data_IF_849364818297
#
_entry.id   IF_849364818297
#
_cell.length_a   1.000
_cell.length_b   1.000
_cell.length_c   1.000
_cell.angle_alpha   90.00
_cell.angle_beta   90.00
_cell.angle_gamma   90.00
#
_symmetry.space_group_name_H-M   'P 1'
#
loop_
_entity.id
_entity.type
_entity.pdbx_description
1 polymer ?
#
# COMPACT_ATOMS: atom_id res chain seq x y z
N UNK A 1 56.64 4.04 7.55
CA UNK A 1 55.88 4.65 8.24
C UNK A 1 54.21 4.45 8.36
N UNK A 2 53.83 3.92 9.46
CA UNK A 2 52.81 3.22 9.97
C UNK A 2 51.83 4.88 10.09
N UNK A 3 50.53 5.10 9.54
CA UNK A 3 49.95 6.08 10.28
C UNK A 3 49.51 5.56 11.74
N UNK A 4 49.78 6.24 12.85
CA UNK A 4 48.76 6.28 13.53
C UNK A 4 48.01 6.13 14.05
N UNK A 5 47.41 5.18 15.11
CA UNK A 5 45.89 5.53 15.49
C UNK A 5 44.91 7.04 15.47
N UNK A 6 46.13 7.69 15.91
CA UNK A 6 45.27 9.21 16.21
C UNK A 6 45.21 9.93 15.10
N UNK A 7 46.08 9.46 13.93
CA UNK A 7 45.94 10.08 12.95
C UNK A 7 44.66 9.96 11.74
N UNK A 8 44.70 8.12 11.95
CA UNK A 8 43.59 7.86 11.13
C UNK A 8 42.21 8.41 11.77
N UNK A 9 42.38 8.57 13.12
CA UNK A 9 41.30 9.33 13.36
C UNK A 9 40.82 10.63 12.82
N UNK A 10 41.87 11.44 13.74
CA UNK A 10 41.92 12.68 13.09
C UNK A 10 41.20 13.08 11.37
N UNK A 11 41.74 11.92 10.73
CA UNK A 11 41.75 11.76 9.22
C UNK A 11 39.93 11.65 9.12
N UNK A 12 39.74 10.95 9.60
CA UNK A 12 38.29 10.32 9.58
C UNK A 12 37.31 11.37 10.21
N UNK A 13 37.52 12.64 11.46
CA UNK A 13 36.80 13.68 11.78
C UNK A 13 36.58 14.84 10.47
N UNK A 14 37.93 14.96 9.99
CA UNK A 14 38.40 15.50 8.83
C UNK A 14 37.01 15.75 7.69
N UNK A 15 37.12 14.47 7.24
CA UNK A 15 36.38 13.93 6.14
C UNK A 15 34.81 14.12 6.45
N UNK A 16 34.48 13.60 7.57
CA UNK A 16 33.12 13.51 8.42
C UNK A 16 32.58 15.43 8.25
N UNK A 17 33.28 16.14 8.72
CA UNK A 17 33.14 17.41 8.75
C UNK A 17 33.19 17.79 7.72
N UNK A 18 33.93 17.27 6.72
CA UNK A 18 34.12 17.83 5.34
C UNK A 18 32.66 17.82 4.37
N UNK A 19 31.93 16.11 4.50
CA UNK A 19 30.81 15.95 3.93
C UNK A 19 30.04 16.08 4.70
N UNK A 20 29.60 17.01 5.50
CA UNK A 20 28.36 17.62 6.31
C UNK A 20 29.09 18.49 5.62
N UNK A 21 29.82 19.52 5.66
CA UNK A 21 29.57 21.31 4.93
C UNK A 21 28.94 20.70 3.52
N UNK A 22 29.76 20.18 2.73
CA UNK A 22 29.32 20.10 1.36
C UNK A 22 27.61 19.50 1.61
N UNK A 23 27.35 18.70 2.13
CA UNK A 23 25.52 18.30 2.42
C UNK A 23 25.16 19.77 3.04
N UNK A 24 25.29 20.84 4.08
CA UNK A 24 24.61 21.84 4.29
C UNK A 24 24.74 22.76 2.79
N UNK A 25 25.43 22.98 2.20
CA UNK A 25 25.78 23.64 0.92
C UNK A 25 25.20 23.76 0.15
N UNK A 26 25.10 22.16 -0.36
CA UNK A 26 24.15 22.17 -1.42
C UNK A 26 22.42 21.77 -0.91
N UNK A 27 22.19 21.89 0.40
CA UNK A 27 20.73 22.28 1.03
C UNK A 27 20.51 23.96 1.01
N UNK A 28 21.48 24.55 1.12
CA UNK A 28 21.26 25.98 1.10
C UNK A 28 21.10 26.18 -0.40
N UNK A 29 21.80 25.39 -1.49
CA UNK A 29 21.59 25.45 -3.03
C UNK A 29 19.81 24.99 -3.39
N UNK A 30 19.69 24.45 -2.63
CA UNK A 30 18.25 24.14 -3.35
C UNK A 30 17.16 24.85 -2.61
N UNK A 31 17.70 25.22 -1.49
CA UNK A 31 16.67 25.91 -0.40
C UNK A 31 16.60 27.76 -1.96
N UNK A 32 17.60 27.69 -1.95
CA UNK A 32 17.80 28.80 -3.03
C UNK A 32 16.82 28.68 -4.61
N UNK A 33 17.60 27.89 -4.71
CA UNK A 33 17.31 27.04 -6.23
C UNK A 33 15.39 27.20 -6.24
N UNK A 34 14.52 25.89 -5.13
CA UNK A 34 13.17 26.45 -5.07
C UNK A 34 12.77 27.46 -4.06
N UNK A 35 13.23 28.84 -4.06
CA UNK A 35 12.95 30.27 -3.45
C UNK A 35 12.49 30.86 -5.29
N UNK A 36 13.56 30.82 -5.99
CA UNK A 36 13.86 31.42 -7.36
C UNK A 36 12.41 30.54 -8.35
N UNK A 37 12.86 29.84 -8.20
CA UNK A 37 11.68 28.75 -9.34
C UNK A 37 11.09 28.38 -8.60
N UNK A 38 10.11 28.93 -7.77
CA UNK A 38 8.49 28.48 -7.17
C UNK A 38 7.81 28.19 -8.15
N UNK A 39 7.46 28.76 -9.16
CA UNK A 39 6.21 29.16 -9.96
C UNK A 39 6.93 27.89 -10.98
N UNK A 40 7.35 27.65 -11.41
CA UNK A 40 7.97 26.77 -12.59
C UNK A 40 7.92 25.03 -11.30
N UNK A 41 8.57 25.21 -10.62
CA UNK A 41 8.03 24.02 -9.68
C UNK A 41 6.53 23.74 -9.51
N UNK A 42 5.85 24.50 -9.33
CA UNK A 42 4.32 24.40 -9.11
C UNK A 42 3.78 24.29 -10.28
N UNK A 43 4.19 24.32 -11.39
CA UNK A 43 3.57 23.97 -12.71
C UNK A 43 3.01 22.19 -12.45
N UNK A 44 1.94 22.38 -12.96
CA UNK A 44 1.25 21.22 -13.15
C UNK A 44 0.84 20.67 -11.36
N UNK A 45 0.86 21.76 -10.82
CA UNK A 45 0.50 21.25 -9.17
C UNK A 45 2.20 20.69 -8.48
N UNK A 46 3.24 20.86 -8.92
CA UNK A 46 4.23 20.33 -8.88
C UNK A 46 4.60 18.81 -9.43
N UNK A 47 3.92 18.07 -10.30
CA UNK A 47 4.20 17.07 -11.03
C UNK A 47 4.76 17.16 -12.39
N UNK A 48 5.70 18.15 -12.57
CA UNK A 48 6.47 18.10 -13.50
C UNK A 48 8.24 17.47 -13.18
N UNK A 49 8.87 17.48 -13.96
CA UNK A 49 10.10 16.81 -14.00
C UNK A 49 11.07 17.50 -13.43
N UNK A 50 11.05 18.57 -13.48
CA UNK A 50 12.11 19.83 -12.26
C UNK A 50 11.65 19.58 -11.21
N UNK A 51 10.21 19.70 -11.16
CA UNK A 51 10.05 19.19 -9.17
C UNK A 51 10.55 17.56 -8.74
N UNK A 52 10.85 16.81 -9.63
CA UNK A 52 11.05 15.62 -9.63
C UNK A 52 12.32 15.34 -9.33
N UNK A 53 13.30 15.69 -10.28
CA UNK A 53 14.37 15.99 -9.98
C UNK A 53 15.02 16.63 -8.64
N UNK A 54 14.35 18.30 -8.49
CA UNK A 54 14.77 18.85 -6.92
C UNK A 54 14.32 17.82 -5.93
N UNK A 55 13.24 17.29 -5.74
CA UNK A 55 12.88 16.06 -4.79
C UNK A 55 13.64 14.81 -4.49
N UNK A 56 14.03 14.01 -6.09
CA UNK A 56 14.92 12.98 -5.66
C UNK A 56 16.11 14.01 -5.12
N UNK A 57 16.93 14.93 -5.30
CA UNK A 57 17.72 15.03 -4.54
C UNK A 57 17.81 15.24 -3.03
N UNK A 58 16.40 15.77 -2.29
CA UNK A 58 16.29 15.65 -1.12
C UNK A 58 15.87 13.62 -0.84
N UNK A 59 15.53 13.11 -1.40
CA UNK A 59 15.44 12.15 -1.33
C UNK A 59 17.17 11.06 -1.52
N UNK A 60 17.88 11.28 -1.87
CA UNK A 60 19.14 11.00 -2.12
C UNK A 60 20.30 11.36 -1.15
N UNK A 61 19.72 12.16 0.02
CA UNK A 61 20.24 12.53 1.39
C UNK A 61 20.01 11.49 2.20
N UNK A 62 18.34 11.08 2.04
CA UNK A 62 18.09 10.04 2.81
C UNK A 62 18.73 8.76 2.43
N UNK A 63 18.83 8.25 1.24
CA UNK A 63 19.20 7.01 0.51
C UNK A 63 20.35 6.71 0.99
N UNK A 64 21.22 7.41 1.11
CA UNK A 64 22.70 7.46 1.43
C UNK A 64 23.21 7.57 3.18
N UNK A 65 24.28 6.92 3.55
CA UNK A 65 24.95 6.82 4.51
C UNK A 65 25.61 8.82 5.31
N UNK A 66 24.30 9.49 5.81
CA UNK A 66 25.01 10.75 6.00
C UNK A 66 25.87 10.69 7.19
N UNK A 67 25.87 12.17 7.84
CA UNK A 67 26.11 12.32 9.17
C UNK A 67 25.08 12.55 9.92
N UNK A 68 25.01 12.85 11.43
CA UNK A 68 24.01 13.10 12.23
C UNK A 68 23.29 14.23 12.05
N UNK A 69 24.58 15.08 11.95
CA UNK A 69 24.71 16.92 11.51
C UNK A 69 23.58 16.91 10.40
N UNK A 70 23.99 16.37 9.05
CA UNK A 70 23.95 16.02 8.32
C UNK A 70 22.32 15.91 7.98
N UNK A 71 21.63 14.95 8.50
CA UNK A 71 20.44 14.20 8.41
C UNK A 71 19.64 15.31 9.14
N UNK A 72 19.82 15.96 10.42
CA UNK A 72 19.22 17.23 11.30
C UNK A 72 18.75 17.88 10.34
N UNK A 73 19.76 18.57 9.50
CA UNK A 73 19.22 19.63 8.48
C UNK A 73 18.88 19.42 7.04
N UNK A 74 18.72 18.37 6.81
CA UNK A 74 18.04 17.40 5.84
C UNK A 74 16.36 17.35 5.79
N UNK A 75 16.21 16.79 7.32
CA UNK A 75 14.85 16.85 8.02
C UNK A 75 14.23 18.19 7.68
N UNK A 76 15.24 19.26 8.85
CA UNK A 76 14.89 20.80 8.59
C UNK A 76 14.37 20.91 7.35
N UNK A 77 15.11 21.04 6.46
CA UNK A 77 15.09 21.55 5.05
C UNK A 77 13.90 20.19 4.18
N UNK A 78 13.40 19.74 4.62
CA UNK A 78 12.45 18.84 4.21
C UNK A 78 11.22 19.41 4.66
N UNK A 79 10.71 19.72 5.96
CA UNK A 79 10.02 20.31 6.79
C UNK A 79 9.97 21.72 5.85
N UNK A 80 10.35 22.69 5.44
CA UNK A 80 10.34 23.92 5.17
C UNK A 80 9.99 23.68 3.03
N UNK A 81 10.43 22.60 2.85
CA UNK A 81 9.78 21.91 1.42
C UNK A 81 8.61 21.87 1.21
N UNK A 82 8.27 20.84 2.24
CA UNK A 82 6.78 20.43 2.10
C UNK A 82 5.55 21.44 2.73
N UNK A 83 6.47 22.30 3.15
CA UNK A 83 5.44 23.28 4.04
C UNK A 83 4.94 24.62 2.65
N UNK A 84 6.35 24.36 1.32
CA UNK A 84 6.48 25.67 0.41
C UNK A 84 5.52 25.32 -0.41
N UNK A 85 5.76 23.75 -0.75
CA UNK A 85 4.72 22.88 -1.18
C UNK A 85 3.50 21.72 -1.21
N UNK A 86 2.96 21.99 -0.89
CA UNK A 86 1.48 20.81 -0.47
C UNK A 86 0.93 19.86 -1.03
N UNK A 87 1.12 21.09 -2.48
CA UNK A 87 0.00 20.56 -3.70
C UNK A 87 0.76 19.31 -4.99
N UNK A 88 2.01 18.98 -4.25
CA UNK A 88 2.92 18.28 -5.07
C UNK A 88 3.09 17.10 -4.31
N UNK A 89 2.89 17.00 -2.62
CA UNK A 89 2.40 15.59 -1.92
C UNK A 89 0.84 15.23 -1.78
N UNK A 90 0.34 16.31 -1.79
CA UNK A 90 -0.88 16.01 -1.60
C UNK A 90 -1.95 16.12 -2.80
N UNK A 91 -2.01 16.90 -3.90
CA UNK A 91 -2.93 16.84 -5.49
C UNK A 91 -1.80 15.60 -6.33
N UNK A 92 -2.84 15.37 -7.08
CA UNK A 92 -2.08 14.55 -8.63
C UNK A 92 -1.75 13.19 -7.78
N UNK A 93 -0.70 12.55 -8.31
CA UNK A 93 0.18 11.73 -8.38
C UNK A 93 0.60 11.89 -6.81
N UNK A 94 0.79 10.31 -5.85
CA UNK A 94 1.04 9.64 -4.96
C UNK A 94 2.29 9.26 -4.85
N UNK A 95 3.41 9.47 -6.03
CA UNK A 95 4.82 9.20 -6.05
C UNK A 95 5.82 10.02 -4.89
N UNK A 96 5.82 11.15 -4.98
CA UNK A 96 6.30 11.91 -4.08
C UNK A 96 6.13 11.59 -2.87
N UNK A 97 5.07 11.49 -2.01
CA UNK A 97 4.69 11.36 -0.71
C UNK A 97 4.81 10.17 -0.92
N UNK A 98 4.73 8.86 -1.57
CA UNK A 98 5.04 7.78 -1.22
C UNK A 98 6.35 7.57 -1.05
N UNK A 99 7.46 7.73 -1.69
CA UNK A 99 8.44 7.71 -1.76
C UNK A 99 9.16 8.43 -0.22
N UNK A 100 8.67 9.75 0.27
CA UNK A 100 9.03 10.23 1.09
C UNK A 100 8.92 9.65 2.63
N UNK A 101 7.93 8.55 2.65
CA UNK A 101 7.32 8.00 3.52
C UNK A 101 7.58 6.74 3.54
N UNK A 102 8.12 6.49 2.70
CA UNK A 102 9.37 5.03 2.66
C UNK A 102 10.26 5.51 3.03
N UNK A 103 10.89 6.34 3.06
CA UNK A 103 12.74 6.11 3.49
C UNK A 103 12.20 6.96 4.68
N UNK A 104 11.62 7.98 5.30
CA UNK A 104 11.30 8.70 6.43
C UNK A 104 11.45 7.80 7.37
N UNK A 105 10.52 6.46 7.34
CA UNK A 105 10.23 5.00 7.71
C UNK A 105 11.29 4.20 8.09
N UNK A 106 12.47 4.06 6.98
CA UNK A 106 13.17 3.55 7.75
C UNK A 106 14.17 4.33 8.40
N UNK A 107 14.45 6.13 8.72
CA UNK A 107 14.67 6.45 9.09
C UNK A 107 14.46 6.30 11.20
N UNK A 108 12.70 5.92 11.20
CA UNK A 108 11.94 5.64 12.50
C UNK A 108 12.91 4.48 12.87
N UNK A 109 13.97 3.62 12.27
CA UNK A 109 13.97 2.48 12.34
C UNK A 109 15.67 2.78 12.63
N UNK A 110 15.94 3.46 12.94
CA UNK A 110 17.87 3.76 12.87
C UNK A 110 18.18 3.62 14.26
N UNK A 111 19.65 3.38 14.14
CA UNK A 111 20.19 2.94 15.70
C UNK A 111 19.97 4.30 16.46
N UNK A 112 20.49 5.04 15.76
CA UNK A 112 21.10 6.81 16.32
C UNK A 112 19.27 7.33 17.11
N UNK A 113 18.91 7.35 18.06
CA UNK A 113 17.99 8.11 18.65
C UNK A 113 17.02 9.65 18.30
N UNK A 114 18.37 10.20 18.06
CA UNK A 114 18.00 11.59 17.70
C UNK A 114 17.99 11.32 16.11
N UNK A 115 17.90 10.93 15.03
CA UNK A 115 17.17 10.71 13.85
C UNK A 115 16.41 9.94 14.11
N UNK A 116 16.04 9.01 14.72
CA UNK A 116 14.44 8.35 15.24
C UNK A 116 13.57 9.37 15.42
N UNK A 117 13.64 10.03 16.40
CA UNK A 117 13.19 11.75 16.76
C UNK A 117 12.82 12.94 16.00
N UNK A 118 13.90 12.87 14.93
CA UNK A 118 14.04 13.81 14.22
C UNK A 118 12.85 13.33 12.73
N UNK A 119 12.54 11.92 12.71
CA UNK A 119 12.09 11.27 11.43
C UNK A 119 10.81 11.11 12.17
N UNK A 120 10.67 10.52 13.12
CA UNK A 120 9.15 10.80 13.59
C UNK A 120 8.10 11.78 13.72
N UNK A 121 8.91 13.02 14.21
CA UNK A 121 8.50 14.34 13.80
C UNK A 121 8.50 15.21 12.24
N UNK A 122 9.17 14.34 11.71
CA UNK A 122 8.84 14.55 10.36
C UNK A 122 7.47 13.92 10.09
N UNK A 123 7.33 12.93 10.32
CA UNK A 123 6.55 12.14 9.83
C UNK A 123 5.01 12.43 10.52
N UNK A 124 4.87 12.89 11.88
CA UNK A 124 4.18 13.51 12.25
C UNK A 124 3.64 14.88 11.38
N UNK A 125 4.54 15.63 11.37
CA UNK A 125 4.27 16.23 10.09
C UNK A 125 4.09 16.47 8.87
N UNK A 126 3.97 15.19 7.96
CA UNK A 126 3.08 15.05 6.99
C UNK A 126 2.02 15.24 7.26
N UNK A 127 1.43 14.30 8.04
CA UNK A 127 0.16 14.04 8.60
C UNK A 127 -0.76 14.94 8.79
N UNK A 128 0.29 16.04 9.58
CA UNK A 128 -0.68 17.10 10.18
C UNK A 128 -0.51 18.51 8.64
N UNK A 129 0.31 18.33 8.22
CA UNK A 129 0.32 19.29 6.83
C UNK A 129 -0.62 18.56 5.81
N UNK A 130 -0.89 17.19 5.42
CA UNK A 130 -2.05 16.83 5.00
C UNK A 130 -3.28 17.15 5.23
N UNK A 131 -3.88 17.26 6.88
CA UNK A 131 -4.65 17.29 7.41
C UNK A 131 -5.03 18.71 6.99
N UNK A 132 -4.13 19.71 7.00
CA UNK A 132 -4.10 21.11 6.91
C UNK A 132 -4.61 21.31 5.71
N UNK A 133 -4.21 20.81 4.97
CA UNK A 133 -4.01 20.90 3.23
C UNK A 133 -5.76 20.29 2.30
N UNK A 134 -6.08 19.59 3.04
CA UNK A 134 -7.95 18.92 3.09
C UNK A 134 -8.49 19.72 4.18
N UNK A 135 -7.85 20.67 4.71
CA UNK A 135 -9.49 21.70 5.16
C UNK A 135 -9.74 20.95 6.38
N UNK A 136 -8.48 20.31 7.43
CA UNK A 136 -8.83 19.73 8.61
C UNK A 136 -10.11 18.29 8.50
N UNK A 137 -10.15 17.64 7.50
CA UNK A 137 -11.00 16.78 7.19
C UNK A 137 -9.92 15.52 7.50
N UNK A 138 -8.87 15.31 7.10
CA UNK A 138 -8.45 13.98 7.22
C UNK A 138 -7.10 13.90 6.26
N UNK A 139 -6.22 13.08 6.65
CA UNK A 139 -4.86 12.42 6.41
C UNK A 139 -4.70 11.46 5.63
N UNK A 140 -5.89 11.08 4.85
CA UNK A 140 -6.09 9.75 3.89
C UNK A 140 -4.63 9.42 3.39
N UNK A 141 -4.34 10.42 2.69
CA UNK A 141 -3.02 10.04 1.44
C UNK A 141 -1.72 9.96 2.40
N UNK A 142 -1.26 10.82 3.46
CA UNK A 142 -0.43 9.99 4.19
C UNK A 142 -0.08 8.85 4.81
N UNK A 143 -1.53 8.33 5.13
CA UNK A 143 -1.70 7.44 6.08
C UNK A 143 -1.96 6.46 5.07
N UNK A 144 -2.28 6.40 3.77
CA UNK A 144 -2.47 5.16 3.00
C UNK A 144 -0.56 4.75 2.81
N UNK A 145 -0.07 5.78 2.46
CA UNK A 145 1.26 6.16 1.72
C UNK A 145 2.63 5.03 2.66
N UNK A 146 1.87 5.81 4.05
CA UNK A 146 2.40 5.36 5.66
C UNK A 146 2.46 3.63 5.78
N UNK A 147 1.15 3.79 5.41
CA UNK A 147 0.87 1.87 5.65
C UNK A 147 1.69 0.90 4.59
N UNK A 148 1.67 1.60 3.03
CA UNK A 148 1.97 1.28 1.65
C UNK A 148 3.36 0.33 2.43
N UNK A 149 4.32 1.81 2.32
CA UNK A 149 5.56 1.81 3.28
C UNK A 149 5.96 0.77 4.04
N UNK A 150 5.20 0.95 5.60
CA UNK A 150 5.32 -0.32 5.77
C UNK A 150 5.43 -1.68 5.99
N UNK A 151 4.16 -2.19 4.62
CA UNK A 151 4.16 -3.32 3.91
C UNK A 151 5.51 -3.21 2.94
N UNK A 152 5.82 -2.62 2.81
CA UNK A 152 6.91 -2.64 1.64
C UNK A 152 8.61 -3.10 2.57
N UNK A 153 8.81 -1.81 3.49
CA UNK A 153 10.25 -1.72 3.89
C UNK A 153 10.38 -3.17 4.90
N UNK A 154 9.05 -4.19 5.51
CA UNK A 154 9.50 -5.31 5.89
C UNK A 154 9.74 -6.50 5.11
N UNK A 155 9.65 -6.59 3.88
CA UNK A 155 10.49 -6.89 2.62
C UNK A 155 12.21 -6.78 2.72
N UNK A 156 12.33 -5.41 2.90
CA UNK A 156 13.64 -4.66 2.63
C UNK A 156 14.31 -4.78 3.51
N UNK A 157 13.85 -4.55 5.24
CA UNK A 157 14.64 -3.90 6.54
C UNK A 157 14.74 -5.26 7.34
N UNK A 158 15.29 -5.67 7.58
CA UNK A 158 15.81 -6.50 9.10
C UNK A 158 15.25 -6.13 10.47
N UNK A 159 14.46 -7.24 10.56
CA UNK A 159 14.08 -5.75 12.59
C UNK A 159 13.55 -4.99 12.46
N UNK A 160 13.20 -4.37 11.28
CA UNK A 160 11.66 -3.53 11.02
C UNK A 160 10.35 -4.23 12.15
N UNK A 161 9.98 -3.04 13.25
CA UNK A 161 9.12 -3.43 13.76
C UNK A 161 9.54 -3.74 15.54
N UNK A 162 11.17 -3.80 15.63
CA UNK A 162 11.73 -3.89 17.43
C UNK A 162 11.46 -2.43 17.86
N UNK A 163 12.09 -2.78 19.44
CA UNK A 163 11.85 -1.80 19.69
C UNK A 163 11.65 -0.30 19.69
N UNK A 164 12.90 0.02 18.64
CA UNK A 164 12.96 1.30 18.08
C UNK A 164 11.95 1.67 17.30
N UNK A 165 11.83 1.39 16.87
CA UNK A 165 10.53 1.26 15.59
C UNK A 165 9.13 1.62 16.54
N UNK A 166 9.09 1.30 17.85
CA UNK A 166 7.81 0.81 18.39
C UNK A 166 8.30 2.67 19.33
N UNK A 167 9.77 2.63 19.55
CA UNK A 167 9.96 4.25 20.34
C UNK A 167 9.27 5.53 19.17
N UNK A 168 9.56 5.26 18.26
CA UNK A 168 9.60 6.23 16.89
C UNK A 168 8.16 6.33 17.46
N UNK A 169 6.78 5.14 17.09
CA UNK A 169 5.44 5.31 17.10
C UNK A 169 4.79 6.17 17.91
N UNK A 170 5.87 5.91 19.31
CA UNK A 170 5.24 6.73 20.42
C UNK A 170 5.43 7.95 20.70
N UNK A 171 6.79 8.56 19.84
CA UNK A 171 7.11 9.66 19.36
C UNK A 171 5.77 10.45 18.95
N UNK A 172 5.77 9.49 17.98
CA UNK A 172 4.44 10.13 16.28
C UNK A 172 3.34 10.51 18.16
N UNK A 173 2.83 9.10 18.62
CA UNK A 173 1.81 9.56 19.27
C UNK A 173 1.34 10.34 20.30
N UNK A 174 2.98 10.86 20.94
CA UNK A 174 2.89 11.76 21.46
C UNK A 174 2.76 13.65 21.09
N UNK A 175 3.52 13.57 20.04
CA UNK A 175 3.12 14.76 19.18
C UNK A 175 1.97 15.12 18.85
N UNK A 176 1.01 14.38 18.21
CA UNK A 176 -0.21 14.40 18.36
C UNK A 176 -1.29 14.45 19.28
N UNK A 177 -0.85 13.63 20.51
CA UNK A 177 -1.49 14.52 21.57
C UNK A 177 -1.36 15.71 22.39
N UNK A 178 -0.13 16.03 22.33
CA UNK A 178 0.32 17.48 22.78
C UNK A 178 0.21 18.62 22.10
N UNK A 179 -0.16 18.55 20.59
CA UNK A 179 -0.35 19.78 19.65
C UNK A 179 -1.96 20.14 20.33
N UNK A 180 -1.69 21.57 20.43
CA UNK A 180 -2.87 22.25 21.04
C UNK A 180 -3.87 22.85 19.83
N UNK A 181 -3.46 22.33 18.74
CA UNK A 181 -4.46 23.38 17.97
C UNK A 181 -5.51 22.59 16.97
N UNK A 182 -5.09 20.95 17.23
CA UNK A 182 -5.91 19.97 16.52
C UNK A 182 -6.74 19.23 17.86
N UNK A 183 -6.50 19.33 19.38
CA UNK A 183 -7.23 19.02 20.26
C UNK A 183 -8.85 18.56 20.19
N UNK A 184 -9.70 19.18 19.37
CA UNK A 184 -11.12 19.14 19.26
C UNK A 184 -11.30 18.67 17.73
N UNK A 185 -10.35 18.11 17.21
CA UNK A 185 -10.58 17.20 15.70
C UNK A 185 -10.30 15.79 15.99
N UNK A 186 -10.87 15.26 15.50
CA UNK A 186 -10.14 13.32 15.01
C UNK A 186 -8.97 13.13 15.18
N UNK A 187 -8.01 14.08 14.21
CA UNK A 187 -6.42 14.20 13.86
C UNK A 187 -5.95 13.18 15.00
N UNK A 188 -6.18 13.45 16.13
CA UNK A 188 -5.50 12.47 17.19
C UNK A 188 -5.67 10.90 17.58
N UNK A 189 -6.78 10.86 17.16
CA UNK A 189 -7.50 9.55 17.40
C UNK A 189 -7.43 8.59 15.80
N UNK A 190 -7.22 9.58 14.96
CA UNK A 190 -6.51 8.96 13.53
C UNK A 190 -5.19 8.96 13.57
N UNK A 191 -4.30 9.32 13.77
CA UNK A 191 -2.88 9.13 14.31
C UNK A 191 -3.28 7.92 15.27
N UNK A 192 -3.36 7.87 15.92
CA UNK A 192 -3.61 6.44 16.97
C UNK A 192 -3.81 5.09 16.24
N UNK A 193 -5.09 5.25 15.40
CA UNK A 193 -5.18 4.35 14.77
C UNK A 193 -4.39 3.78 13.81
N UNK A 194 -3.90 5.03 12.92
CA UNK A 194 -2.31 4.66 12.18
C UNK A 194 -1.64 3.85 12.88
N UNK A 195 -1.23 4.13 13.81
CA UNK A 195 0.22 3.67 14.79
C UNK A 195 -0.57 2.29 15.05
N UNK A 196 -2.00 1.73 15.48
CA UNK A 196 -1.87 0.74 16.08
C UNK A 196 -1.95 -0.29 14.40
N UNK A 197 -2.75 0.21 13.31
CA UNK A 197 -2.51 -0.83 12.15
C UNK A 197 -1.11 -0.84 11.95
N UNK A 198 0.20 0.29 11.79
CA UNK A 198 1.06 -0.40 11.53
C UNK A 198 1.83 -1.83 13.00
N UNK A 199 1.55 -1.19 13.98
CA UNK A 199 1.62 -2.45 15.14
C UNK A 199 1.14 -3.68 14.21
N UNK A 200 0.11 -3.74 13.89
CA UNK A 200 -1.07 -5.04 13.62
C UNK A 200 -0.26 -5.40 12.68
N UNK A 201 0.58 -4.79 11.51
CA UNK A 201 1.50 -5.19 10.37
C UNK A 201 2.43 -6.10 10.52
N UNK A 202 3.45 -5.02 11.61
CA UNK A 202 4.16 -5.67 11.78
C UNK A 202 4.39 -7.17 12.60
N UNK A 203 3.08 -7.04 13.63
CA UNK A 203 3.20 -8.33 14.58
C UNK A 203 2.84 -9.59 13.21
N UNK A 204 1.81 -9.08 12.60
CA UNK A 204 1.53 -10.22 11.49
C UNK A 204 2.41 -11.06 10.67
N UNK A 205 3.62 -9.64 10.14
CA UNK A 205 4.66 -10.35 9.25
C UNK A 205 5.66 -11.16 10.42
N UNK A 206 5.96 -11.06 11.49
CA UNK A 206 6.48 -11.12 12.32
C UNK A 206 6.47 -12.59 12.67
N UNK A 207 4.74 -12.68 12.43
CA UNK A 207 4.12 -14.10 12.82
C UNK A 207 4.24 -14.77 11.15
N UNK A 208 4.17 -14.49 10.32
CA UNK A 208 4.48 -15.07 8.99
C UNK A 208 5.96 -15.43 8.82
N UNK A 209 6.72 -14.39 9.38
CA UNK A 209 8.59 -15.13 9.41
C UNK A 209 8.64 -16.49 10.17
N UNK A 210 7.84 -16.16 11.22
CA UNK A 210 7.98 -17.84 12.61
C UNK A 210 7.47 -18.71 12.22
N UNK A 211 6.45 -18.79 11.03
CA UNK A 211 5.91 -19.85 10.28
C UNK A 211 6.18 -19.81 8.99
N UNK A 212 7.07 -19.44 8.77
CA UNK A 212 7.35 -19.72 7.10
C UNK A 212 7.47 -21.46 6.94
N UNK A 213 7.73 -21.90 7.48
CA UNK A 213 7.45 -23.11 7.19
C UNK A 213 5.98 -23.99 7.74
N UNK A 214 4.54 -23.78 7.94
CA UNK A 214 3.64 -24.05 7.70
C UNK A 214 2.49 -22.85 7.05
N UNK A 215 2.65 -23.65 5.58
CA UNK A 215 1.33 -22.92 4.68
C UNK A 215 0.33 -22.61 5.20
N UNK A 216 -0.33 -23.29 6.14
CA UNK A 216 -2.04 -22.94 6.78
C UNK A 216 -1.49 -22.05 7.05
N UNK A 217 -0.86 -21.49 8.35
CA UNK A 217 -0.83 -20.72 9.27
C UNK A 217 -0.41 -19.18 8.25
N UNK A 218 0.28 -19.59 7.44
CA UNK A 218 1.02 -18.39 6.78
C UNK A 218 -0.62 -17.85 5.53
N UNK A 219 -0.82 -18.66 5.15
CA UNK A 219 -2.57 -18.15 4.71
C UNK A 219 -3.14 -17.43 5.73
N UNK A 220 -3.31 -17.88 6.65
CA UNK A 220 -4.06 -17.90 7.66
C UNK A 220 -3.66 -15.96 7.81
N UNK A 221 -2.29 -15.85 8.16
CA UNK A 221 -1.77 -14.45 8.76
C UNK A 221 -1.86 -13.75 7.82
N UNK A 222 -1.71 -13.98 6.67
CA UNK A 222 -2.07 -12.96 5.22
C UNK A 222 -3.83 -12.54 4.74
N UNK A 223 -4.12 -13.55 5.26
CA UNK A 223 -5.98 -13.11 5.15
C UNK A 223 -6.26 -12.47 6.20
N UNK A 224 -5.61 -12.29 7.08
CA UNK A 224 -6.38 -11.73 8.72
C UNK A 224 -5.38 -10.23 8.27
N UNK A 225 -4.05 -10.22 7.79
CA UNK A 225 -3.23 -8.30 7.41
C UNK A 225 -4.39 -8.14 5.94
N UNK A 226 -4.72 -8.97 5.63
CA UNK A 226 -5.80 -8.56 4.18
C UNK A 226 -7.35 -7.68 4.60
N UNK A 227 -7.65 -8.55 5.51
CA UNK A 227 -8.80 -8.24 5.76
C UNK A 227 -8.65 -7.07 7.21
N UNK A 228 -7.61 -6.87 7.50
CA UNK A 228 -7.02 -5.30 8.60
C UNK A 228 -7.12 -3.92 7.09
N UNK A 229 -7.45 -4.48 5.95
CA UNK A 229 -6.88 -3.55 4.65
C UNK A 229 -8.11 -3.05 4.13
N UNK A 230 -9.49 -3.59 4.32
CA UNK A 230 -10.86 -4.10 3.43
C UNK A 230 -10.94 -2.74 3.66
N UNK A 231 -10.93 -1.68 4.78
CA UNK A 231 -11.14 -0.01 4.43
C UNK A 231 -10.36 0.63 3.21
N UNK A 232 -9.16 0.08 2.47
CA UNK A 232 -8.10 0.70 1.73
C UNK A 232 -8.04 -0.18 0.51
N UNK A 233 -9.08 -0.25 -0.60
CA UNK A 233 -9.20 -0.77 -1.86
C UNK A 233 -7.79 -1.11 -2.41
N UNK A 234 -6.92 -0.44 -2.79
CA UNK A 234 -5.67 -0.72 -3.48
C UNK A 234 -4.22 -1.75 -2.78
N UNK A 235 -4.81 -1.65 -1.35
CA UNK A 235 -3.72 -2.60 -0.29
C UNK A 235 -4.51 -3.83 -0.01
N UNK A 236 -6.04 -4.08 -0.10
CA UNK A 236 -6.66 -4.93 -0.30
C UNK A 236 -6.64 -5.90 -1.82
N UNK A 237 -6.28 -5.11 -2.38
CA UNK A 237 -6.28 -5.89 -3.94
C UNK A 237 -4.88 -6.46 -3.81
N UNK A 238 -3.63 -5.52 -3.55
CA UNK A 238 -2.54 -6.11 -3.41
C UNK A 238 -2.32 -7.27 -2.74
N UNK A 239 -3.05 -7.36 -1.51
CA UNK A 239 -2.74 -8.62 -0.75
C UNK A 239 -3.99 -9.65 -1.30
N UNK A 240 -5.15 -9.74 -1.76
CA UNK A 240 -5.87 -10.58 -2.53
C UNK A 240 -4.53 -11.28 -2.96
N UNK A 241 -4.28 -10.27 -4.75
CA UNK A 241 -3.11 -10.81 -5.25
C UNK A 241 -2.24 -11.45 -4.87
N UNK A 242 -1.45 -11.18 -4.13
CA UNK A 242 -0.36 -12.14 -3.44
C UNK A 242 -1.30 -13.16 -3.01
N UNK A 243 -2.16 -12.99 -2.39
CA UNK A 243 -2.45 -14.56 -1.56
C UNK A 243 -3.23 -15.67 -2.89
N UNK A 244 -3.79 -14.98 -4.10
CA UNK A 244 -4.01 -15.59 -4.98
C UNK A 244 -3.01 -16.52 -5.78
N UNK A 245 -1.76 -15.64 -5.75
CA UNK A 245 -0.16 -16.21 -6.29
C UNK A 245 -0.04 -17.73 -5.52
N UNK A 246 0.11 -17.09 -4.06
CA UNK A 246 0.42 -18.54 -3.62
C UNK A 246 -0.42 -19.82 -3.47
N UNK A 247 -1.85 -19.69 -3.19
CA UNK A 247 -2.76 -20.64 -3.85
C UNK A 247 -2.59 -20.99 -4.72
N UNK A 248 -2.44 -20.70 -6.21
CA UNK A 248 -2.09 -21.08 -7.42
C UNK A 248 -0.44 -21.84 -7.54
N UNK A 249 0.63 -21.23 -6.85
CA UNK A 249 1.41 -22.33 -6.31
C UNK A 249 1.51 -23.58 -5.45
N UNK A 250 0.48 -23.29 -4.20
CA UNK A 250 0.28 -24.29 -3.58
C UNK A 250 -0.71 -25.48 -4.47
N UNK A 251 -1.70 -25.35 -5.55
CA UNK A 251 -2.54 -26.18 -6.75
C UNK A 251 -3.82 -25.44 -5.71
N UNK A 252 -4.03 -24.95 -4.53
CA UNK A 252 -5.27 -24.65 -3.99
C UNK A 252 -6.27 -23.31 -4.97
N UNK A 253 -6.73 -24.08 -5.91
CA UNK A 253 -6.95 -22.84 -7.62
C UNK A 253 -8.76 -22.81 -6.96
N UNK A 254 -9.22 -23.35 -6.00
CA UNK A 254 -10.62 -22.77 -5.56
C UNK A 254 -10.32 -21.72 -5.06
N UNK A 255 -9.47 -21.69 -3.98
CA UNK A 255 -9.25 -20.41 -3.28
C UNK A 255 -8.36 -19.19 -3.94
N UNK A 256 -7.46 -19.75 -4.79
CA UNK A 256 -7.44 -18.50 -5.80
C UNK A 256 -8.09 -17.96 -6.86
N UNK A 257 -9.63 -18.61 -7.12
CA UNK A 257 -10.28 -18.21 -7.61
C UNK A 257 -11.41 -17.09 -7.13
N UNK A 258 -11.21 -17.63 -5.63
CA UNK A 258 -12.19 -16.32 -4.56
C UNK A 258 -11.51 -15.28 -4.33
N UNK A 259 -9.93 -15.10 -4.20
CA UNK A 259 -9.23 -14.41 -4.19
C UNK A 259 -9.43 -13.24 -5.59
N UNK A 260 -9.49 -14.01 -6.89
CA UNK A 260 -10.22 -12.50 -7.96
C UNK A 260 -11.37 -12.23 -7.83
N UNK A 261 -12.22 -13.13 -7.42
CA UNK A 261 -13.65 -13.13 -7.17
C UNK A 261 -13.47 -11.69 -6.03
N UNK A 262 -13.15 -11.80 -4.92
CA UNK A 262 -12.93 -10.61 -4.05
C UNK A 262 -12.26 -9.22 -4.58
N UNK A 263 -11.22 -9.52 -5.37
CA UNK A 263 -11.01 -8.09 -6.03
C UNK A 263 -11.65 -7.82 -7.06
N UNK A 264 -12.19 -8.38 -7.74
CA UNK A 264 -13.15 -8.16 -9.13
C UNK A 264 -14.10 -7.21 -8.28
N UNK A 265 -14.93 -7.77 -7.20
CA UNK A 265 -16.41 -7.60 -6.34
C UNK A 265 -15.92 -5.75 -5.83
N UNK A 266 -14.61 -6.06 -5.50
CA UNK A 266 -14.23 -4.88 -4.58
C UNK A 266 -13.64 -3.40 -5.50
N UNK A 267 -13.14 -4.04 -6.50
CA UNK A 267 -13.16 -2.67 -7.49
C UNK A 267 -14.47 -2.38 -8.36
N UNK A 268 -15.33 -3.62 -8.61
CA UNK A 268 -16.78 -3.34 -9.46
C UNK A 268 -17.64 -2.06 -8.05
N UNK A 269 -17.46 -1.81 -7.05
CA UNK A 269 -18.15 -1.70 -6.09
C UNK A 269 -17.27 0.17 -6.16
N UNK A 270 -15.84 -0.06 -5.96
CA UNK A 270 -15.39 1.19 -6.59
C UNK A 270 -15.84 1.86 -7.84
N UNK A 271 -16.10 1.48 -8.58
CA UNK A 271 -16.58 2.11 -10.12
C UNK A 271 -18.02 2.66 -10.11
N UNK A 272 -18.95 1.52 -8.87
CA UNK A 272 -20.14 1.79 -8.82
C UNK A 272 -20.42 2.78 -8.12
N UNK A 273 -19.72 3.23 -7.00
CA UNK A 273 -19.73 4.49 -6.16
C UNK A 273 -18.97 5.85 -6.92
N UNK A 274 -18.77 5.70 -7.88
CA UNK A 274 -17.76 6.52 -8.94
C UNK A 274 -18.84 6.81 -10.04
N UNK A 275 -19.81 6.03 -9.73
CA UNK A 275 -21.18 6.22 -11.13
C UNK A 275 -20.57 5.49 -13.05
N UNK A 276 -19.25 4.79 -12.60
CA UNK A 276 -19.09 4.02 -14.03
C UNK A 276 -19.26 3.06 -13.91
N UNK A 277 -20.23 2.01 -12.79
CA UNK A 277 -20.76 0.99 -13.30
C UNK A 277 -21.72 0.44 -12.69
N UNK A 278 -22.55 -0.26 -13.12
CA UNK A 278 -24.05 0.06 -12.47
C UNK A 278 -24.24 -1.51 -11.30
N UNK A 279 -23.14 -2.20 -11.21
CA UNK A 279 -23.51 -3.43 -10.17
C UNK A 279 -22.16 -3.45 -9.21
N UNK A 280 -22.53 -3.25 -7.57
CA UNK A 280 -20.67 -3.01 -6.97
C UNK A 280 -21.39 -4.99 -6.34
N UNK A 281 -20.46 -4.73 -5.10
CA UNK A 281 -20.24 -6.13 -4.74
C UNK A 281 -21.37 -6.94 -4.47
N UNK A 282 -22.62 -6.41 -4.50
CA UNK A 282 -23.83 -7.48 -4.02
C UNK A 282 -23.70 -8.38 -5.49
N UNK A 283 -23.70 -7.57 -6.40
CA UNK A 283 -23.87 -9.16 -7.80
C UNK A 283 -22.63 -10.15 -7.93
N UNK A 284 -21.45 -10.05 -6.61
CA UNK A 284 -21.08 -11.25 -6.82
C UNK A 284 -21.36 -12.25 -5.87
N UNK A 285 -22.48 -11.77 -5.03
CA UNK A 285 -22.84 -12.47 -3.83
C UNK A 285 -23.40 -14.16 -4.26
N UNK A 286 -24.18 -13.83 -5.08
CA UNK A 286 -24.88 -15.28 -5.65
C UNK A 286 -23.70 -16.07 -6.00
N UNK A 287 -21.96 -15.97 -5.99
CA UNK A 287 -21.05 -16.62 -6.02
C UNK A 287 -20.33 -17.27 -4.56
N UNK A 288 -19.95 -16.13 -4.04
CA UNK A 288 -19.78 -16.16 -2.70
C UNK A 288 -20.21 -15.35 -1.66
N UNK A 289 -21.00 -15.80 -0.46
CA UNK A 289 -21.81 -14.73 0.32
C UNK A 289 -20.66 -13.92 1.62
N UNK A 290 -18.78 -14.25 1.30
CA UNK A 290 -18.19 -14.07 2.23
C UNK A 290 -18.03 -12.31 1.34
N UNK A 291 -18.31 -12.29 -0.17
CA UNK A 291 -18.31 -10.70 -0.72
C UNK A 291 -18.70 -9.46 0.67
N UNK A 292 -19.42 -9.93 1.28
CA UNK A 292 -19.46 -8.83 2.12
C UNK A 292 -18.48 -7.92 3.21
N UNK A 293 -17.51 -8.64 3.05
CA UNK A 293 -16.25 -8.41 3.64
C UNK A 293 -15.95 -6.93 2.83
N UNK A 294 -16.07 -7.73 1.39
CA UNK A 294 -15.27 -5.90 0.57
C UNK A 294 -16.23 -4.74 0.67
N UNK A 295 -17.68 -4.56 1.41
CA UNK A 295 -18.47 -4.10 1.27
C UNK A 295 -18.02 -2.79 2.29
N UNK A 296 -16.91 -2.59 3.35
CA UNK A 296 -16.41 -2.06 3.89
C UNK A 296 -15.23 -0.90 3.61
N UNK A 297 -15.48 -0.80 2.27
CA UNK A 297 -14.91 0.04 1.76
C UNK A 297 -15.43 1.52 2.16
N UNK A 298 -14.37 2.41 2.77
CA UNK A 298 -14.58 3.94 2.91
C UNK A 298 -14.62 4.57 1.81
N UNK A 299 -15.82 5.51 1.87
CA UNK A 299 -16.20 6.60 0.97
C UNK A 299 -14.93 7.53 1.26
N UNK A 300 -13.62 8.37 1.14
CA UNK A 300 -13.07 9.51 0.45
C UNK A 300 -11.57 10.23 0.48
N UNK A 301 -11.40 10.61 -0.72
CA UNK A 301 -11.08 12.25 -0.78
C UNK A 301 -9.49 11.34 -1.08
N UNK A 302 -8.92 10.20 -0.82
CA UNK A 302 -7.86 10.05 -1.23
C UNK A 302 -7.53 9.12 -2.99
N UNK A 303 -8.59 8.45 -3.08
CA UNK A 303 -8.31 7.44 -4.30
C UNK A 303 -8.50 8.25 -5.89
N UNK A 304 -8.42 9.61 -5.65
CA UNK A 304 -8.03 10.24 -7.39
C UNK A 304 -6.44 9.53 -7.90
N UNK A 305 -5.48 8.67 -7.22
CA UNK A 305 -4.61 7.99 -8.11
C UNK A 305 -5.16 6.70 -8.09
N UNK A 306 -6.31 6.03 -7.77
CA UNK A 306 -6.49 4.75 -8.37
C UNK A 306 -7.09 4.19 -10.06
N UNK A 307 -6.06 3.16 -10.44
CA UNK A 307 -5.99 2.88 -11.69
C UNK A 307 -7.21 2.32 -12.00
N UNK A 308 -8.15 2.28 -11.50
CA UNK A 308 -8.92 1.68 -11.55
C UNK A 308 -10.37 2.29 -12.74
N UNK A 309 -10.34 1.81 -13.86
CA UNK A 309 -11.31 1.74 -14.66
C UNK A 309 -12.30 0.93 -15.75
N UNK A 310 -13.22 0.95 -16.37
CA UNK A 310 -13.84 -0.29 -16.41
C UNK A 310 -12.94 -1.71 -17.58
N UNK A 311 -11.72 -1.06 -18.35
CA UNK A 311 -11.35 -1.73 -18.79
C UNK A 311 -10.47 -3.10 -17.66
N UNK A 312 -9.86 -2.08 -17.04
CA UNK A 312 -9.44 -3.03 -15.30
C UNK A 312 -10.37 -4.04 -14.80
N UNK A 313 -11.78 -3.96 -15.24
CA UNK A 313 -12.56 -4.35 -14.48
C UNK A 313 -13.21 -5.65 -15.23
N UNK A 314 -12.92 -5.40 -16.89
CA UNK A 314 -13.02 -5.85 -17.67
C UNK A 314 -11.99 -7.24 -17.55
N UNK A 315 -10.58 -7.11 -17.37
CA UNK A 315 -9.42 -7.82 -17.61
C UNK A 315 -9.87 -8.59 -16.15
N UNK A 316 -10.24 -7.97 -14.96
CA UNK A 316 -10.20 -8.87 -13.82
C UNK A 316 -11.55 -10.17 -14.07
N UNK A 317 -12.84 -9.59 -14.36
CA UNK A 317 -13.65 -10.19 -14.79
C UNK A 317 -13.74 -11.77 -15.94
N UNK A 318 -12.64 -11.70 -16.67
CA UNK A 318 -12.17 -12.64 -17.47
C UNK A 318 -11.30 -13.64 -16.57
N UNK A 319 -10.26 -12.77 -15.79
CA UNK A 319 -9.43 -13.81 -15.09
C UNK A 319 -10.29 -14.55 -13.77
N UNK A 320 -11.61 -14.59 -13.51
CA UNK A 320 -12.42 -14.54 -12.68
C UNK A 320 -12.94 -16.05 -13.38
N UNK A 321 -13.11 -15.61 -14.72
CA UNK A 321 -13.97 -16.85 -15.22
C UNK A 321 -12.75 -17.61 -15.60
N UNK A 322 -11.75 -17.70 -15.92
CA UNK A 322 -10.19 -18.71 -15.80
C UNK A 322 -9.99 -19.20 -14.67
N UNK A 323 -10.17 -18.36 -13.96
CA UNK A 323 -10.33 -19.02 -12.45
C UNK A 323 -10.98 -20.05 -11.99
N UNK A 324 -12.00 -19.60 -12.40
CA UNK A 324 -13.68 -20.60 -11.96
C UNK A 324 -13.35 -21.91 -12.57
N UNK A 325 -12.92 -21.68 -13.80
CA UNK A 325 -12.57 -22.76 -14.75
C UNK A 325 -11.47 -23.69 -14.58
N UNK A 326 -10.69 -23.50 -14.05
CA UNK A 326 -9.23 -24.34 -13.55
C UNK A 326 -9.58 -24.75 -12.11
N UNK A 327 -10.73 -24.02 -11.16
CA UNK A 327 -10.97 -24.66 -10.26
C UNK A 327 -12.09 -25.92 -9.83
N UNK A 328 -12.46 -25.99 -11.69
CA UNK A 328 -13.41 -26.81 -11.65
C UNK A 328 -15.05 -26.53 -11.20
N UNK A 329 -15.36 -25.08 -10.76
CA UNK A 329 -16.32 -24.13 -10.80
C UNK A 329 -17.00 -23.75 -11.55
N UNK A 330 -17.51 -24.62 -12.56
CA UNK A 330 -17.79 -24.48 -13.70
C UNK A 330 -19.27 -23.63 -13.78
N UNK A 331 -20.28 -24.01 -12.69
CA UNK A 331 -21.29 -23.92 -12.32
C UNK A 331 -21.43 -21.79 -12.30
N UNK A 332 -20.57 -21.59 -11.93
CA UNK A 332 -20.70 -20.33 -11.14
C UNK A 332 -20.16 -19.01 -12.30
N UNK A 333 -19.34 -19.92 -13.84
CA UNK A 333 -18.35 -19.14 -15.12
C UNK A 333 -19.66 -18.40 -15.18
N UNK A 334 -20.90 -18.35 -15.71
CA UNK A 334 -22.01 -17.84 -15.95
C UNK A 334 -22.39 -16.94 -14.96
N UNK A 335 -22.10 -16.61 -13.83
CA UNK A 335 -22.68 -15.50 -13.26
C UNK A 335 -21.70 -14.49 -13.49
N UNK A 336 -20.40 -14.83 -13.55
CA UNK A 336 -19.24 -13.77 -14.06
C UNK A 336 -19.54 -12.94 -15.38
N UNK A 337 -20.23 -14.21 -16.18
CA UNK A 337 -19.93 -13.35 -17.60
C UNK A 337 -21.28 -12.62 -17.89
N UNK A 338 -22.39 -13.21 -16.98
CA UNK A 338 -23.39 -11.85 -17.19
C UNK A 338 -23.11 -10.55 -17.14
N UNK A 339 -22.10 -10.37 -15.80
CA UNK A 339 -21.59 -8.69 -15.71
C UNK A 339 -21.10 -8.41 -16.63
N UNK A 340 -20.03 -8.57 -17.70
CA UNK A 340 -19.33 -8.51 -18.81
C UNK A 340 -19.98 -8.14 -20.22
N UNK A 341 -20.69 -9.09 -20.31
CA UNK A 341 -21.75 -9.04 -21.57
C UNK A 341 -22.87 -7.92 -22.04
N UNK A 342 -22.83 -7.13 -21.22
CA UNK A 342 -23.78 -5.73 -21.28
C UNK A 342 -22.43 -4.96 -21.94
N UNK A 343 -21.10 -5.19 -21.44
CA UNK A 343 -20.24 -4.20 -21.68
C UNK A 343 -19.30 -4.35 -23.26
N UNK A 344 -19.37 -5.62 -23.96
CA UNK A 344 -19.14 -6.13 -24.84
C UNK A 344 -20.32 -5.64 -25.82
N UNK A 345 -21.57 -5.62 -25.64
CA UNK A 345 -22.86 -5.55 -26.60
C UNK A 345 -23.05 -4.16 -26.94
N UNK A 346 -22.45 -3.51 -26.06
CA UNK A 346 -22.02 -1.84 -26.35
C UNK A 346 -21.24 -1.73 -26.95
N UNK A 347 -19.96 -2.25 -26.86
CA UNK A 347 -18.67 -1.78 -27.16
C UNK A 347 -18.34 -2.36 -28.84
N UNK A 348 -19.92 -3.34 -29.17
CA UNK A 348 -19.67 -4.26 -30.40
C UNK A 348 -18.93 -5.25 -30.68
N UNK A 349 -18.13 -6.04 -29.48
CA UNK A 349 -17.14 -6.55 -29.35
C UNK A 349 -17.56 -7.82 -29.61
N UNK A 350 -17.85 -8.39 -30.93
CA UNK A 350 -18.76 -9.85 -31.03
C UNK A 350 -17.59 -10.98 -31.30
N UNK A 351 -16.19 -10.83 -30.90
CA UNK A 351 -15.05 -11.98 -30.88
C UNK A 351 -14.65 -12.17 -29.39
N UNK A 352 -15.07 -11.10 -28.43
CA UNK A 352 -15.15 -11.59 -26.82
C UNK A 352 -16.89 -12.31 -26.53
N UNK A 353 -17.56 -11.83 -27.49
CA UNK A 353 -18.68 -12.36 -27.27
C UNK A 353 -18.73 -14.05 -28.07
N UNK A 354 -18.26 -14.35 -28.88
CA UNK A 354 -18.15 -15.40 -29.58
C UNK A 354 -17.13 -16.14 -28.32
N UNK A 355 -16.34 -15.74 -28.01
CA UNK A 355 -15.29 -16.41 -26.95
C UNK A 355 -16.11 -16.62 -25.84
N UNK A 356 -16.72 -16.12 -24.86
CA UNK A 356 -17.02 -16.42 -23.50
C UNK A 356 -18.71 -16.81 -24.02
N UNK A 357 -19.69 -17.28 -24.96
CA UNK A 357 -20.37 -18.26 -25.41
C UNK A 357 -20.00 -19.60 -25.52
N UNK A 358 -18.35 -19.73 -26.00
CA UNK A 358 -18.16 -20.68 -26.56
C UNK A 358 -17.82 -21.57 -24.82
N UNK A 359 -17.05 -20.85 -24.21
CA UNK A 359 -16.56 -21.07 -22.77
C UNK A 359 -17.57 -21.39 -21.66
N UNK A 360 -19.02 -20.95 -21.89
CA UNK A 360 -19.99 -21.06 -21.32
C UNK A 360 -20.77 -23.17 -21.82
N UNK A 361 -20.58 -22.67 -23.10
CA UNK A 361 -21.32 -24.45 -23.64
C UNK A 361 -20.32 -24.84 -23.04
N UNK A 362 -18.85 -25.15 -23.13
CA UNK A 362 -17.87 -26.04 -22.94
C UNK A 362 -18.19 -25.84 -20.99
N UNK A 363 -18.06 -25.22 -20.54
CA UNK A 363 -18.94 -25.12 -19.05
C UNK A 363 -19.84 -26.00 -18.45
N UNK A 364 -21.04 -25.91 -19.26
CA UNK A 364 -22.11 -27.01 -19.02
C UNK A 364 -22.11 -28.14 -19.33
N UNK A 365 -21.23 -28.31 -21.00
CA UNK A 365 -20.88 -29.66 -21.19
C UNK A 365 -20.22 -30.39 -19.58
N UNK A 366 -18.78 -29.80 -19.26
CA UNK A 366 -18.73 -30.08 -18.27
C UNK A 366 -19.30 -30.72 -17.23
N UNK A 367 -20.30 -29.47 -16.86
CA UNK A 367 -21.19 -30.02 -15.62
C UNK A 367 -21.88 -31.35 -16.30
N UNK A 368 -22.27 -31.35 -17.07
CA UNK A 368 -23.35 -32.58 -17.65
C UNK A 368 -22.20 -34.04 -17.56
N UNK A 369 -21.17 -34.02 -17.92
CA UNK A 369 -20.12 -35.40 -17.94
C UNK A 369 -19.67 -35.38 -16.47
N UNK A 370 -19.28 -34.44 -15.35
CA UNK A 370 -18.61 -34.66 -13.81
C UNK A 370 -19.54 -35.38 -13.28
N UNK A 371 -21.11 -34.61 -13.31
CA UNK A 371 -22.33 -34.92 -12.90
C UNK A 371 -22.65 -36.60 -13.28
N UNK A 372 -22.49 -36.80 -14.24
CA UNK A 372 -22.74 -38.52 -14.48
C UNK A 372 -21.81 -39.44 -14.18
N UNK A 373 -20.33 -39.10 -14.25
CA UNK A 373 -19.05 -39.73 -14.19
C UNK A 373 -18.64 -39.76 -12.54
N UNK A 374 -18.93 -38.83 -11.82
CA UNK A 374 -18.54 -38.62 -10.28
C UNK A 374 -16.28 -38.57 -10.89
N UNK A 375 -16.00 -38.56 -11.47
CA UNK A 375 -15.05 -37.70 -11.28
C UNK A 375 -14.37 -36.55 -10.83
N UNK A 376 -15.03 -35.78 -10.36
CA UNK A 376 -14.51 -34.14 -9.72
C UNK A 376 -15.30 -34.06 -8.64
N UNK A 377 -13.12 -34.02 -8.12
CA UNK A 377 -12.93 -34.11 -6.89
C UNK A 377 -13.21 -32.93 -6.29
N UNK A 378 -14.08 -32.09 -5.13
CA UNK A 378 -13.76 -30.52 -5.42
C UNK A 378 -13.16 -30.35 -4.01
N UNK A 379 -12.87 -31.45 -2.77
CA UNK A 379 -12.19 -31.42 -1.96
C UNK A 379 -12.67 -32.51 -0.44
N UNK A 380 -11.93 -32.17 0.77
CA UNK A 380 -12.25 -33.46 1.91
C UNK A 380 -11.98 -31.98 3.19
N UNK A 381 -13.19 -32.47 3.99
CA UNK A 381 -12.99 -31.24 5.06
C UNK A 381 -12.99 -32.39 6.52
N UNK A 382 -11.84 -31.63 6.98
CA UNK A 382 -11.53 -31.86 8.44
C UNK A 382 -11.53 -30.86 9.59
N UNK A 383 -11.83 -31.24 10.83
CA UNK A 383 -12.21 -30.42 12.28
C UNK A 383 -10.40 -30.64 13.10
N UNK A 384 -9.77 -29.53 12.48
CA UNK A 384 -8.64 -29.20 13.40
C UNK A 384 -8.57 -28.43 14.46
N UNK A 385 -8.39 -29.18 15.67
CA UNK A 385 -8.35 -28.16 17.04
C UNK A 385 -6.75 -28.44 17.62
N UNK A 386 -6.64 -27.11 17.72
CA UNK A 386 -4.91 -26.90 18.59
C UNK A 386 -5.43 -26.29 20.41
N UNK A 387 -4.91 -27.56 20.93
CA UNK A 387 -4.74 -27.76 22.42
C UNK A 387 -2.81 -27.17 22.53
N UNK A 388 -3.14 -26.32 23.15
CA UNK A 388 -1.93 -25.30 23.79
C UNK A 388 -2.01 -24.33 24.26
N UNK A 389 -1.29 -23.68 25.44
CA UNK A 389 -1.25 -22.78 26.44
C UNK A 389 -0.64 -21.56 25.68
#
# INVERSE_FOLDING_TARGET
YGHSDADVLHQSLLEANIATEVCLTALDTLSLFTLAFKNQLLADHGHNPLMKKVFDVYLCFLQKHQSETALKNVFTALRSFIYKFPSTFYEGRADMCAALCYEVLKCCNSKLSSIRTEASQLLYFLMRNNFDYTGKKSFVRTHLQVIISVSQLIADVVGIGGTRFQQSLSIINNCANSDRLIKHTTFSSDVKDLTKRIRTVLMATAQMKEHENDPEMLVDLQYSLAKSYASTPELRKTWLDSMARIHVKNGDLSEAAMCYVHVTALVAEYLTRKGMFRQGCTAFRVITPNIDEEASMMEDVGMQDVHFNEDVLMELLEQCADGLWKAERYELIADIYKLIIPIYEKRRDFERLAHLYDTLHRAYSKVTEVMHSGRRLLGTYFRVAFFGQ
#
